data_IF_766581835785
#
_entry.id   IF_766581835785
#
_cell.length_a   1.000
_cell.length_b   1.000
_cell.length_c   1.000
_cell.angle_alpha   90.00
_cell.angle_beta   90.00
_cell.angle_gamma   90.00
#
_symmetry.space_group_name_H-M   'P 1'
#
loop_
_entity.id
_entity.type
_entity.pdbx_description
1 polymer ?
#
# COMPACT_ATOMS: atom_id res chain seq x y z
N UNK A 1 -28.24 -8.33 38.25
CA UNK A 1 -27.74 -7.17 37.67
C UNK A 1 -26.33 -7.18 37.07
N UNK A 2 -25.41 -8.62 38.12
CA UNK A 2 -24.45 -8.59 37.45
C UNK A 2 -24.03 -9.41 36.29
N UNK A 3 -25.08 -10.02 35.50
CA UNK A 3 -24.90 -10.70 33.86
C UNK A 3 -25.22 -9.68 33.10
N UNK A 4 -25.72 -8.50 33.08
CA UNK A 4 -25.99 -7.49 32.20
C UNK A 4 -24.48 -6.58 32.02
N UNK A 5 -23.50 -6.44 33.26
CA UNK A 5 -22.86 -5.81 33.39
C UNK A 5 -21.85 -6.47 32.44
N UNK A 6 -21.69 -8.14 32.79
CA UNK A 6 -20.70 -8.78 31.66
C UNK A 6 -21.18 -9.21 30.59
N UNK A 7 -22.45 -9.30 29.98
CA UNK A 7 -22.98 -8.86 28.86
C UNK A 7 -22.78 -7.49 28.02
N UNK A 8 -22.51 -6.48 28.79
CA UNK A 8 -21.70 -5.06 28.13
C UNK A 8 -20.47 -4.99 27.64
N UNK A 9 -19.81 -5.70 28.36
CA UNK A 9 -18.27 -5.82 28.48
C UNK A 9 -17.97 -6.54 27.33
N UNK A 10 -18.33 -7.80 27.27
CA UNK A 10 -18.74 -8.45 25.70
C UNK A 10 -18.87 -8.00 24.67
N UNK A 11 -19.64 -7.20 24.93
CA UNK A 11 -20.15 -6.43 23.76
C UNK A 11 -19.35 -5.01 22.88
N UNK A 12 -18.70 -4.52 24.17
CA UNK A 12 -17.79 -3.57 24.09
C UNK A 12 -16.34 -4.17 22.99
N UNK A 13 -16.02 -5.45 23.50
CA UNK A 13 -14.92 -6.37 23.10
C UNK A 13 -14.70 -6.48 21.37
N UNK A 14 -16.18 -7.16 21.40
CA UNK A 14 -16.71 -7.87 20.12
C UNK A 14 -16.66 -6.37 19.33
N UNK A 15 -17.58 -5.13 19.33
CA UNK A 15 -16.64 -4.06 19.20
C UNK A 15 -15.50 -3.58 18.41
N UNK A 16 -14.82 -3.62 19.31
CA UNK A 16 -13.72 -3.24 19.64
C UNK A 16 -12.97 -4.47 18.39
N UNK A 17 -12.55 -5.55 18.44
CA UNK A 17 -12.52 -6.55 17.70
C UNK A 17 -13.02 -6.19 15.90
N UNK A 18 -14.31 -5.94 16.29
CA UNK A 18 -14.68 -5.33 14.15
C UNK A 18 -14.37 -4.90 14.27
N UNK A 19 -14.27 -3.37 14.66
CA UNK A 19 -13.66 -2.08 14.15
C UNK A 19 -11.77 -2.20 14.15
N UNK A 20 -11.37 -3.24 14.71
CA UNK A 20 -10.35 -3.80 13.98
C UNK A 20 -9.85 -4.21 12.79
N UNK A 21 -10.67 -4.74 12.03
CA UNK A 21 -10.71 -5.63 11.03
C UNK A 21 -11.27 -4.39 10.22
N UNK A 22 -11.87 -3.34 10.38
CA UNK A 22 -11.89 -1.73 9.81
C UNK A 22 -11.71 -1.05 9.54
N UNK A 23 -10.11 -1.12 10.12
CA UNK A 23 -9.25 -0.61 10.08
C UNK A 23 -8.02 0.06 8.95
N UNK A 24 -8.86 -0.65 7.44
CA UNK A 24 -8.08 -0.33 6.55
C UNK A 24 -7.69 0.84 5.31
N UNK A 25 -6.45 0.64 5.66
CA UNK A 25 -5.54 0.79 4.79
C UNK A 25 -6.11 1.75 3.06
N UNK A 26 -6.66 3.04 3.48
CA UNK A 26 -7.16 3.58 2.45
C UNK A 26 -5.36 3.93 1.79
N UNK A 27 -4.49 3.91 2.18
CA UNK A 27 -3.05 4.14 1.35
C UNK A 27 -2.88 3.18 0.49
N UNK A 28 -2.96 1.61 0.86
CA UNK A 28 -2.11 1.02 0.19
C UNK A 28 -3.23 0.42 -0.95
N UNK A 29 -4.17 0.60 -0.89
CA UNK A 29 -6.07 0.64 -2.12
C UNK A 29 -5.79 1.99 -2.93
N UNK A 30 -4.63 3.06 -2.54
CA UNK A 30 -4.44 3.96 -3.63
C UNK A 30 -3.09 3.19 -4.75
N UNK A 31 -1.99 3.12 -3.69
CA UNK A 31 -1.01 2.47 -4.52
C UNK A 31 -1.32 1.15 -5.70
N UNK A 32 -2.11 -0.02 -5.06
CA UNK A 32 -2.32 -1.19 -5.34
C UNK A 32 -3.21 -0.71 -6.46
N UNK A 33 -3.95 0.08 -6.85
CA UNK A 33 -4.80 0.36 -8.14
C UNK A 33 -3.72 1.37 -8.95
N UNK A 34 -3.41 2.51 -8.13
CA UNK A 34 -2.13 2.42 -9.51
C UNK A 34 -1.10 1.28 -10.12
N UNK A 35 -0.58 0.68 -9.20
CA UNK A 35 0.34 -0.51 -9.87
C UNK A 35 -0.43 -0.95 -10.52
N UNK A 36 -1.37 -1.73 -10.32
CA UNK A 36 -2.41 -2.63 -11.30
C UNK A 36 -2.54 -1.64 -12.86
N UNK A 37 -3.42 -1.24 -12.56
CA UNK A 37 -3.43 -0.03 -13.68
C UNK A 37 -2.59 0.40 -15.08
N UNK A 38 -0.89 0.31 -14.19
CA UNK A 38 0.59 0.49 -14.78
C UNK A 38 0.57 -0.76 -15.50
N UNK A 39 0.84 -1.67 -14.67
CA UNK A 39 1.55 -3.44 -15.21
C UNK A 39 0.22 -3.62 -16.21
N UNK A 40 -0.98 -3.79 -16.09
CA UNK A 40 -2.17 -3.88 -17.03
C UNK A 40 -2.13 -3.19 -18.61
N UNK A 41 -1.62 -1.68 -18.67
CA UNK A 41 -1.36 -1.01 -19.62
C UNK A 41 -0.29 -1.24 -20.32
N UNK A 42 1.00 -2.38 -19.49
CA UNK A 42 1.74 -2.82 -19.97
C UNK A 42 1.50 -4.25 -20.84
N UNK A 43 0.55 -4.53 -20.90
CA UNK A 43 -0.20 -6.28 -20.97
C UNK A 43 0.14 -6.86 -20.03
N UNK A 44 0.81 -6.81 -18.66
CA UNK A 44 1.09 -7.75 -17.45
C UNK A 44 0.33 -7.47 -16.49
N UNK A 45 -0.25 -8.77 -16.27
CA UNK A 45 -1.29 -9.38 -14.75
C UNK A 45 0.41 -9.33 -13.22
N UNK A 46 -0.94 -8.32 -12.41
CA UNK A 46 0.02 -8.23 -11.13
C UNK A 46 -0.21 -9.53 -9.95
N UNK A 47 1.07 -10.28 -9.86
CA UNK A 47 0.47 -11.22 -8.70
C UNK A 47 1.07 -10.99 -7.25
N UNK A 48 1.94 -10.01 -7.41
CA UNK A 48 1.95 -10.21 -5.81
C UNK A 48 3.11 -8.46 -5.43
N UNK A 49 2.47 -7.18 -4.49
CA UNK A 49 2.79 -6.29 -4.05
C UNK A 49 3.36 -6.22 -2.65
N UNK A 50 4.81 -6.02 -2.64
CA UNK A 50 5.56 -6.31 -1.20
C UNK A 50 5.94 -4.90 -0.71
N UNK A 51 5.59 -4.49 0.32
CA UNK A 51 6.13 -2.89 0.79
C UNK A 51 7.70 -3.50 1.12
N UNK A 52 8.99 -2.87 0.91
CA UNK A 52 10.14 -3.20 1.28
C UNK A 52 10.80 -2.15 1.77
N UNK A 53 12.33 -2.48 1.84
CA UNK A 53 13.00 -1.29 2.74
C UNK A 53 14.01 -0.23 1.12
N UNK A 54 14.21 0.91 1.29
CA UNK A 54 14.89 1.12 0.37
C UNK A 54 16.38 0.70 -0.20
N UNK A 55 17.21 -0.31 0.74
CA UNK A 55 18.17 -0.79 0.53
C UNK A 55 18.10 -2.09 -0.66
N UNK A 56 16.82 -2.63 -0.65
CA UNK A 56 16.22 -3.40 -1.07
C UNK A 56 16.05 -3.20 -2.72
N UNK A 57 15.68 -1.92 -2.75
CA UNK A 57 15.29 -1.67 -4.08
C UNK A 57 16.75 -0.75 -5.35
N UNK A 58 16.33 -1.02 -6.09
CA UNK A 58 17.39 -0.57 -6.79
C UNK A 58 17.23 1.33 -6.91
N UNK A 59 16.81 2.07 -6.42
CA UNK A 59 16.59 3.12 -6.26
C UNK A 59 17.66 3.80 -5.11
N UNK A 60 18.13 4.85 -5.80
CA UNK A 60 19.37 5.38 -4.91
C UNK A 60 18.50 6.06 -3.65
N UNK A 61 19.42 5.83 -2.20
CA UNK A 61 18.79 6.66 -1.29
C UNK A 61 18.90 7.90 -1.26
N UNK A 62 17.77 8.54 -0.79
CA UNK A 62 17.57 10.00 -0.43
C UNK A 62 16.67 10.33 0.87
N UNK A 63 17.24 11.59 1.00
CA UNK A 63 17.05 12.52 2.17
C UNK A 63 15.28 12.55 2.36
N UNK A 64 14.37 12.20 0.89
CA UNK A 64 13.33 13.11 1.03
C UNK A 64 12.31 11.38 1.75
N UNK A 65 13.19 10.25 2.15
CA UNK A 65 12.13 9.16 2.19
C UNK A 65 11.02 9.14 1.25
N UNK A 66 10.40 7.82 1.22
CA UNK A 66 9.66 7.78 0.96
C UNK A 66 8.77 6.23 1.45
N UNK A 67 7.69 5.94 0.45
CA UNK A 67 7.05 4.19 0.56
C UNK A 67 7.76 3.29 -0.45
N UNK A 68 8.33 2.26 -0.56
CA UNK A 68 9.09 1.53 -2.18
C UNK A 68 8.27 0.25 -1.68
N UNK A 69 7.83 -0.54 -2.97
CA UNK A 69 7.21 -1.66 -3.12
C UNK A 69 7.85 -2.13 -3.92
N UNK A 70 8.07 -3.49 -4.19
CA UNK A 70 8.37 -4.78 -5.15
C UNK A 70 7.06 -5.16 -5.70
N UNK A 71 6.99 -5.22 -6.74
CA UNK A 71 5.95 -5.50 -7.48
C UNK A 71 6.22 -6.95 -8.85
N UNK A 72 5.52 -8.04 -7.94
CA UNK A 72 5.90 -9.21 -9.04
C UNK A 72 4.92 -9.05 -10.42
N UNK A 73 5.00 -9.36 -11.29
CA UNK A 73 3.79 -9.93 -12.30
C UNK A 73 4.31 -10.31 -13.31
N UNK A 74 3.22 -10.79 -14.45
CA UNK A 74 3.36 -12.11 -15.33
C UNK A 74 3.03 -11.16 -16.65
N UNK A 75 4.45 -11.02 -17.75
CA UNK A 75 3.94 -10.99 -19.25
C UNK A 75 4.28 -11.35 -20.21
N UNK A 76 3.48 -12.09 -20.97
CA UNK A 76 3.94 -13.51 -22.11
C UNK A 76 4.44 -14.29 -21.31
N UNK A 77 4.12 -15.01 -20.30
CA UNK A 77 3.92 -16.05 -19.47
C UNK A 77 5.46 -16.17 -18.72
N UNK A 78 6.29 -14.89 -18.61
CA UNK A 78 7.37 -14.87 -17.72
C UNK A 78 6.82 -13.91 -16.50
N UNK A 79 7.49 -14.55 -15.47
CA UNK A 79 7.84 -13.62 -14.30
C UNK A 79 8.33 -12.34 -14.36
N UNK A 80 8.21 -11.40 -13.57
CA UNK A 80 8.96 -9.68 -13.47
C UNK A 80 9.00 -9.29 -12.67
N UNK A 81 9.81 -8.90 -12.60
CA UNK A 81 9.85 -7.44 -11.26
C UNK A 81 9.86 -6.44 -11.29
N UNK A 82 9.18 -5.40 -10.53
CA UNK A 82 9.36 -4.32 -11.00
C UNK A 82 9.48 -3.35 -9.19
N UNK A 83 9.69 -2.18 -9.34
CA UNK A 83 9.93 -1.30 -8.49
C UNK A 83 9.20 0.12 -8.57
N UNK A 84 8.24 0.30 -7.21
CA UNK A 84 7.64 1.54 -7.59
C UNK A 84 7.83 2.36 -6.29
N UNK A 85 8.12 3.17 -6.71
CA UNK A 85 8.73 4.30 -5.29
C UNK A 85 7.46 5.42 -5.33
N UNK A 86 6.82 5.82 -3.82
CA UNK A 86 5.90 6.75 -3.55
C UNK A 86 6.81 7.57 -2.74
N UNK A 87 7.11 9.23 -2.94
CA UNK A 87 7.74 9.80 -2.48
C UNK A 87 6.90 10.58 -1.39
N UNK A 88 7.37 10.98 -0.69
CA UNK A 88 6.74 11.42 0.62
C UNK A 88 6.82 13.31 0.37
N UNK A 89 5.21 13.54 0.12
CA UNK A 89 5.25 14.97 -0.16
C UNK A 89 6.02 16.38 1.25
N UNK A 90 6.67 16.71 0.59
CA UNK A 90 7.37 17.31 1.00
C UNK A 90 6.66 18.60 1.83
N UNK A 91 5.53 18.77 0.77
CA UNK A 91 4.92 20.02 1.37
C UNK A 91 3.29 19.65 1.40
N UNK A 92 2.65 19.52 2.58
CA UNK A 92 1.06 19.09 2.67
C UNK A 92 -0.25 19.91 1.75
N UNK A 93 0.46 21.35 1.83
CA UNK A 93 0.11 22.10 0.44
C UNK A 93 -0.58 21.90 -1.07
N UNK A 94 1.48 21.09 -1.04
CA UNK A 94 1.24 20.77 -2.73
C UNK A 94 1.07 19.14 -2.80
N UNK A 95 0.34 18.53 -2.04
CA UNK A 95 -0.57 17.07 -2.31
C UNK A 95 -1.33 17.75 -3.10
N UNK A 96 -0.85 16.86 -5.23
CA UNK A 96 -2.11 17.44 -6.13
C UNK A 96 -3.20 16.57 -5.67
N UNK A 97 -3.80 17.28 -6.15
CA UNK A 97 -5.54 16.33 -6.02
C UNK A 97 -5.32 15.13 -6.48
N UNK A 98 -4.11 15.03 -7.47
CA UNK A 98 -3.77 13.31 -8.13
C UNK A 98 -2.83 12.34 -7.56
N UNK A 99 -2.54 12.60 -6.37
CA UNK A 99 -1.37 12.69 -5.56
C UNK A 99 0.02 12.17 -5.25
N UNK A 100 0.75 11.87 -4.34
CA UNK A 100 2.25 12.46 -4.55
C UNK A 100 3.15 11.87 -5.70
N UNK A 101 4.01 12.66 -5.70
CA UNK A 101 4.70 12.01 -7.01
C UNK A 101 5.39 10.45 -6.79
N UNK A 102 5.48 9.93 -8.26
CA UNK A 102 5.84 8.47 -8.06
C UNK A 102 6.91 8.40 -8.97
N UNK A 103 7.73 7.23 -8.72
CA UNK A 103 9.01 7.05 -9.66
C UNK A 103 9.00 5.18 -9.71
N UNK A 104 9.11 4.85 -11.01
CA UNK A 104 9.50 3.57 -11.62
C UNK A 104 10.80 3.04 -12.36
N UNK A 105 10.77 1.34 -11.61
CA UNK A 105 12.07 0.57 -12.67
C UNK A 105 11.17 -0.48 -12.60
N UNK A 106 11.20 -0.92 -14.14
CA UNK A 106 10.78 -1.94 -14.76
C UNK A 106 11.92 -2.52 -15.67
#
# INVERSE_FOLDING_TARGET
MKNAKVNIIVGIVILGVIAYFFIDNSWNSIVEKEVHNKIESLGGEVIEINRIDVKSTPFKEDKVGGIYFQIIYEKGGQRKVAYYRRHKSLNIKDVPSKGAPVEWII
#
